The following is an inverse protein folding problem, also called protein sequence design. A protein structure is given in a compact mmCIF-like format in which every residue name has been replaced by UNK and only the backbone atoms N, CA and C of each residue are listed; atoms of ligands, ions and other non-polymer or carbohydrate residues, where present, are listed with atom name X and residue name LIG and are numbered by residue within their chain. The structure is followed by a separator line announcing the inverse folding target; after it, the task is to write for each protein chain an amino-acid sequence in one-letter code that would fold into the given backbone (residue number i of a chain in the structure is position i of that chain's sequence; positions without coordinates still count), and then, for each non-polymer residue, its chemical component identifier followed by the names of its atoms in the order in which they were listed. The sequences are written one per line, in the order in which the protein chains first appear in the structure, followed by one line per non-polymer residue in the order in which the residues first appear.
data_IF_292064543066
#
_entry.id   IF_292064543066
#
_cell.length_a   1.000
_cell.length_b   1.000
_cell.length_c   1.000
_cell.angle_alpha   90.00
_cell.angle_beta   90.00
_cell.angle_gamma   90.00
#
_symmetry.space_group_name_H-M   'P 1'
#
loop_
_entity.id
_entity.type
_entity.pdbx_description
1 polymer ?
#
# COMPACT_ATOMS: atom_id res chain seq x y z
N UNK A 1 -9.28 10.57 30.66
CA UNK A 1 -10.38 11.55 29.69
C UNK A 1 -11.35 11.57 29.90
N UNK A 2 -12.35 12.61 30.51
CA UNK A 2 -13.76 12.94 30.76
C UNK A 2 -14.37 11.83 29.51
N UNK A 3 -14.95 11.27 30.11
CA UNK A 3 -16.30 10.24 29.96
C UNK A 3 -16.95 10.86 28.66
N UNK A 4 -17.81 12.14 29.21
CA UNK A 4 -18.87 12.82 28.76
C UNK A 4 -18.27 13.02 27.02
N UNK A 5 -16.53 13.09 26.93
CA UNK A 5 -16.31 13.64 25.08
C UNK A 5 -16.64 12.26 24.16
N UNK A 6 -16.87 11.36 24.76
CA UNK A 6 -17.30 9.97 23.87
C UNK A 6 -18.57 10.24 23.42
N UNK A 7 -19.57 10.74 24.52
CA UNK A 7 -20.90 10.76 23.86
C UNK A 7 -21.44 12.56 23.52
N UNK A 8 -20.58 13.33 23.81
CA UNK A 8 -20.63 14.85 22.99
C UNK A 8 -19.96 15.07 21.89
N UNK A 9 -18.56 14.39 21.57
CA UNK A 9 -17.76 14.47 20.37
C UNK A 9 -16.70 13.22 20.42
N UNK A 10 -17.57 12.35 20.05
CA UNK A 10 -17.25 10.67 19.80
C UNK A 10 -15.65 10.62 18.36
N UNK A 11 -15.76 11.65 17.77
CA UNK A 11 -14.60 11.83 16.74
C UNK A 11 -13.14 12.56 17.48
N UNK A 12 -13.36 13.29 18.55
CA UNK A 12 -12.61 14.07 18.82
C UNK A 12 -12.16 12.52 20.19
N UNK A 13 -13.13 12.37 20.36
CA UNK A 13 -12.94 11.52 21.70
C UNK A 13 -11.58 10.14 21.21
N UNK A 14 -12.10 9.67 19.92
CA UNK A 14 -11.71 8.48 18.98
C UNK A 14 -10.19 9.04 18.68
N UNK A 15 -10.07 10.29 18.49
CA UNK A 15 -8.57 10.89 17.54
C UNK A 15 -7.72 10.84 19.20
N UNK A 16 -8.32 11.63 20.10
CA UNK A 16 -7.36 11.37 21.51
C UNK A 16 -7.15 10.36 22.01
N UNK A 17 -8.01 9.26 22.40
CA UNK A 17 -8.14 8.06 22.88
C UNK A 17 -6.79 7.54 21.91
N UNK A 18 -6.84 7.51 21.09
CA UNK A 18 -5.83 6.53 19.27
C UNK A 18 -4.49 7.54 19.82
N UNK A 19 -4.10 8.41 20.03
CA UNK A 19 -3.03 8.92 20.44
C UNK A 19 -2.15 8.77 21.58
N UNK A 20 -2.78 8.35 22.62
CA UNK A 20 -2.47 8.72 23.86
C UNK A 20 -2.68 7.22 24.40
N UNK A 21 -3.65 6.23 24.63
CA UNK A 21 -3.84 5.06 24.87
C UNK A 21 -3.79 4.33 24.09
N UNK A 22 -4.36 4.21 22.94
CA UNK A 22 -4.48 2.86 22.23
C UNK A 22 -3.08 2.59 21.46
N UNK A 23 -3.28 1.23 21.67
CA UNK A 23 -2.09 0.22 20.90
C UNK A 23 -2.27 -0.55 20.01
N UNK A 24 -1.53 -1.06 18.91
CA UNK A 24 -1.60 -2.48 18.18
C UNK A 24 -1.08 -3.80 19.05
N UNK A 25 -1.59 -4.52 18.01
CA UNK A 25 -1.23 -5.82 19.06
C UNK A 25 0.28 -6.34 19.16
N UNK A 26 1.06 -5.54 18.94
CA UNK A 26 2.19 -5.80 19.35
C UNK A 26 2.71 -4.89 20.27
N UNK A 27 1.49 -4.34 21.33
CA UNK A 27 1.67 -3.17 21.87
C UNK A 27 2.23 -2.09 22.08
N UNK A 28 2.79 -1.16 20.40
CA UNK A 28 3.31 -0.47 20.00
C UNK A 28 2.19 0.48 20.01
N UNK A 29 2.96 1.93 20.11
CA UNK A 29 1.46 2.89 19.46
C UNK A 29 1.46 3.08 17.70
N UNK A 30 0.38 3.25 17.57
CA UNK A 30 0.26 3.40 16.50
C UNK A 30 1.11 4.50 15.12
N UNK A 31 1.16 3.87 14.03
CA UNK A 31 2.15 5.10 13.39
C UNK A 31 0.95 6.18 12.60
N UNK A 32 1.28 7.00 12.50
CA UNK A 32 0.50 8.40 11.84
C UNK A 32 -0.71 8.42 10.87
N UNK A 33 0.34 7.26 9.84
CA UNK A 33 -0.82 6.82 8.69
C UNK A 33 -1.97 6.24 9.11
N UNK A 34 -1.84 4.98 10.05
CA UNK A 34 -2.55 4.09 10.57
C UNK A 34 -3.27 4.82 11.18
N UNK A 35 -3.26 6.03 11.80
CA UNK A 35 -3.98 5.99 12.85
C UNK A 35 -5.22 7.63 11.65
N UNK A 36 -4.56 8.26 10.49
CA UNK A 36 -5.40 8.55 9.83
C UNK A 36 -6.55 7.71 9.15
N UNK A 37 -6.07 6.25 8.98
CA UNK A 37 -7.00 5.40 8.39
C UNK A 37 -8.17 5.10 9.10
N UNK A 38 -7.70 4.66 10.63
CA UNK A 38 -8.70 4.84 11.91
C UNK A 38 -9.13 5.62 11.83
N UNK A 39 -9.00 6.66 11.78
CA UNK A 39 -10.10 7.72 11.96
C UNK A 39 -11.09 7.65 11.36
N UNK A 40 -10.68 7.81 9.45
CA UNK A 40 -11.79 7.67 8.78
C UNK A 40 -12.44 6.47 8.88
N UNK A 41 -12.09 5.43 9.22
CA UNK A 41 -12.87 4.14 9.61
C UNK A 41 -14.08 4.22 10.85
N UNK A 42 -13.47 5.14 11.93
CA UNK A 42 -14.25 5.41 12.79
C UNK A 42 -15.35 6.52 12.63
N UNK A 43 -15.17 7.68 11.78
CA UNK A 43 -15.95 8.51 11.23
C UNK A 43 -16.84 7.34 10.35
N UNK A 44 -16.55 6.89 9.53
CA UNK A 44 -18.01 5.81 8.39
C UNK A 44 -18.94 5.59 9.71
N UNK A 45 -18.19 4.14 10.62
CA UNK A 45 -19.17 3.73 11.50
C UNK A 45 -19.82 4.70 12.29
N UNK A 46 -19.95 5.92 13.01
CA UNK A 46 -20.04 6.69 13.93
C UNK A 46 -20.81 7.51 12.87
N UNK A 47 -21.15 7.76 12.08
CA UNK A 47 -21.90 8.47 10.99
C UNK A 47 -22.66 7.15 10.97
N UNK A 48 -22.93 5.81 10.69
CA UNK A 48 -23.81 5.08 10.44
C UNK A 48 -24.41 5.11 11.36
N UNK A 49 -24.03 5.03 12.92
CA UNK A 49 -24.69 4.69 14.10
C UNK A 49 -25.60 6.23 14.36
N UNK A 50 -25.09 7.49 14.03
CA UNK A 50 -26.00 8.65 14.24
C UNK A 50 -27.44 8.63 13.34
N UNK A 51 -26.66 8.00 11.76
CA UNK A 51 -28.06 7.88 10.94
C UNK A 51 -29.20 6.76 10.91
N UNK A 52 -28.90 6.02 12.43
CA UNK A 52 -29.49 4.93 12.70
C UNK A 52 -29.85 4.66 13.98
N UNK A 53 -29.89 6.25 15.09
CA UNK A 53 -30.42 6.70 16.13
C UNK A 53 -29.49 5.96 17.23
N UNK A 54 -28.51 5.65 17.02
CA UNK A 54 -27.47 4.63 18.10
C UNK A 54 -26.61 6.00 18.23
N UNK A 55 -25.67 5.86 19.12
CA UNK A 55 -24.54 6.16 19.45
C UNK A 55 -23.13 5.60 19.96
N UNK A 56 -21.87 5.91 20.21
CA UNK A 56 -20.78 4.51 20.33
C UNK A 56 -21.36 4.20 21.76
N UNK A 57 -21.68 4.72 22.90
CA UNK A 57 -22.63 4.00 24.07
C UNK A 57 -23.38 2.93 23.59
N UNK A 58 -24.47 2.70 23.01
CA UNK A 58 -25.93 2.30 22.70
C UNK A 58 -25.77 1.16 21.73
N UNK A 59 -25.09 1.15 20.81
CA UNK A 59 -25.05 0.01 19.44
C UNK A 59 -24.95 -0.89 19.82
N UNK A 60 -25.95 -1.39 19.31
CA UNK A 60 -25.93 -3.63 19.96
C UNK A 60 -25.35 -4.61 18.70
N UNK A 61 -25.72 -5.46 19.04
CA UNK A 61 -25.25 -6.48 17.67
C UNK A 61 -25.85 -6.22 16.07
N UNK A 62 -27.36 -6.00 15.91
CA UNK A 62 -28.21 -5.45 15.24
C UNK A 62 -27.28 -4.18 14.01
N UNK A 63 -26.94 -3.34 15.08
CA UNK A 63 -26.17 -2.00 14.36
C UNK A 63 -25.14 -2.68 13.88
N UNK A 64 -24.25 -3.70 14.31
CA UNK A 64 -23.05 -4.18 13.57
C UNK A 64 -23.62 -4.88 12.24
N UNK A 65 -24.13 -5.71 12.54
CA UNK A 65 -24.65 -6.63 11.09
C UNK A 65 -25.59 -5.68 10.26
N UNK A 66 -26.40 -4.41 10.41
CA UNK A 66 -26.46 -3.60 9.46
C UNK A 66 -25.54 -2.61 9.01
N UNK A 67 -24.40 -2.63 9.53
CA UNK A 67 -23.22 -1.51 9.13
C UNK A 67 -22.55 -2.69 8.05
N UNK A 68 -22.13 -3.66 8.65
CA UNK A 68 -21.93 -5.11 8.07
C UNK A 68 -22.53 -5.20 6.09
N UNK A 69 -23.36 -5.20 6.59
CA UNK A 69 -24.68 -5.13 4.84
C UNK A 69 -24.02 -4.16 4.37
N UNK A 70 -24.15 -3.09 4.92
CA UNK A 70 -24.07 -1.97 4.03
C UNK A 70 -22.63 -1.72 3.57
N UNK A 71 -21.60 -1.60 4.54
CA UNK A 71 -20.57 -1.86 4.05
C UNK A 71 -19.66 -3.06 2.93
N UNK A 72 -20.49 -4.38 2.54
CA UNK A 72 -20.20 -5.39 1.93
C UNK A 72 -20.89 -4.70 0.45
N UNK A 73 -21.98 -3.98 0.35
CA UNK A 73 -22.31 -3.46 -0.95
C UNK A 73 -21.20 -2.45 -1.36
N UNK A 74 -20.04 -1.83 -0.85
CA UNK A 74 -18.93 -1.10 -1.05
C UNK A 74 -17.65 -2.16 -1.45
N UNK A 75 -17.81 -2.93 -0.55
CA UNK A 75 -16.40 -3.92 -0.47
C UNK A 75 -16.18 -4.89 -1.23
N UNK A 76 -15.25 -4.95 -2.50
CA UNK A 76 -14.60 -5.81 -3.21
C UNK A 76 -15.07 -7.53 -2.01
N UNK A 77 -15.33 -8.72 -2.64
CA UNK A 77 -15.44 -9.71 -1.77
C UNK A 77 -14.01 -10.49 -1.65
N UNK A 78 -13.80 -11.13 -0.56
CA UNK A 78 -12.55 -11.66 -0.08
C UNK A 78 -11.57 -10.35 0.45
N UNK A 79 -12.07 -9.58 0.34
CA UNK A 79 -11.47 -8.35 1.38
C UNK A 79 -11.15 -8.75 3.13
N UNK A 80 -10.09 -7.95 3.33
CA UNK A 80 -9.74 -7.86 4.59
C UNK A 80 -10.51 -6.57 5.24
N UNK A 81 -11.42 -6.01 4.51
CA UNK A 81 -12.42 -4.62 4.66
C UNK A 81 -12.61 -5.03 5.97
N UNK A 82 -14.15 -6.17 6.30
CA UNK A 82 -14.73 -6.25 7.03
C UNK A 82 -13.95 -6.81 8.59
N UNK A 83 -12.77 -7.42 8.14
CA UNK A 83 -12.19 -7.78 9.81
C UNK A 83 -11.46 -6.20 10.14
N UNK A 84 -10.98 -5.74 9.11
CA UNK A 84 -10.34 -4.69 10.06
C UNK A 84 -11.26 -3.57 10.60
N UNK A 85 -12.32 -3.31 10.48
CA UNK A 85 -13.50 -2.32 10.93
C UNK A 85 -13.93 -3.68 12.09
N UNK A 86 -14.36 -4.66 12.31
CA UNK A 86 -14.60 -5.05 13.01
C UNK A 86 -13.63 -5.21 14.44
N UNK A 87 -11.86 -5.29 13.92
CA UNK A 87 -11.20 -5.06 14.67
C UNK A 87 -11.07 -3.92 15.99
N UNK A 88 -11.21 -3.06 14.54
CA UNK A 88 -11.16 -1.47 15.13
C UNK A 88 -12.44 -1.37 16.16
N UNK A 89 -13.37 -1.79 15.88
CA UNK A 89 -14.52 -1.45 16.87
C UNK A 89 -14.79 -2.06 17.57
N UNK A 90 -14.20 -3.18 18.09
CA UNK A 90 -13.64 -3.94 19.26
C UNK A 90 -13.18 -3.44 20.07
N UNK A 91 -11.80 -2.74 19.59
CA UNK A 91 -10.97 -1.99 20.25
C UNK A 91 -11.22 -0.87 21.32
N UNK A 92 -12.00 0.10 20.40
CA UNK A 92 -12.84 1.20 21.05
C UNK A 92 -14.02 0.97 22.16
N UNK A 93 -14.32 -0.43 21.76
CA UNK A 93 -15.54 -0.47 22.45
C UNK A 93 -15.06 -0.99 24.16
N UNK A 94 -14.07 -1.79 23.93
CA UNK A 94 -13.33 -2.46 24.35
C UNK A 94 -13.10 -1.39 25.60
N UNK A 95 -12.34 -0.48 25.32
CA UNK A 95 -11.89 1.06 26.02
C UNK A 95 -13.26 1.03 26.79
N UNK A 96 -14.32 1.82 26.04
CA UNK A 96 -15.80 2.34 26.40
C UNK A 96 -16.08 1.59 27.90
N UNK A 97 -15.86 -0.24 27.14
CA UNK A 97 -16.04 -0.90 28.64
C UNK A 97 -15.11 -0.29 29.98
N UNK A 98 -13.89 -0.65 29.40
CA UNK A 98 -12.78 -0.04 30.77
C UNK A 98 -12.84 1.21 31.21
N UNK A 99 -14.01 1.81 30.69
CA UNK A 99 -14.19 3.26 31.42
C UNK A 99 -15.60 3.40 31.76
N UNK A 100 -16.53 2.39 31.72
CA UNK A 100 -17.53 2.01 32.11
C UNK A 100 -19.02 2.94 31.60
N UNK A 101 -18.27 3.31 30.40
CA UNK A 101 -19.36 4.16 29.63
C UNK A 101 -20.45 3.11 28.75
N UNK A 102 -19.81 1.55 28.89
CA UNK A 102 -20.57 0.82 28.53
C UNK A 102 -20.48 -0.82 28.78
N UNK A 103 -21.74 -1.72 28.88
CA UNK A 103 -21.95 -2.53 30.38
C UNK A 103 -21.12 -4.05 29.12
N UNK A 104 -21.02 -3.54 27.67
CA UNK A 104 -21.03 -4.93 26.92
C UNK A 104 -20.20 -4.44 25.61
N UNK A 105 -19.42 -5.64 25.20
CA UNK A 105 -18.55 -5.38 23.81
C UNK A 105 -19.33 -6.39 22.78
N UNK A 106 -20.90 -6.04 21.58
CA UNK A 106 -21.29 -6.55 20.75
C UNK A 106 -20.10 -7.05 19.64
N UNK A 107 -19.09 -6.39 19.47
CA UNK A 107 -17.78 -6.63 18.08
C UNK A 107 -17.49 -8.07 18.89
N UNK A 108 -16.85 -8.16 20.10
CA UNK A 108 -15.89 -9.19 20.57
C UNK A 108 -16.52 -10.34 20.05
N UNK A 109 -17.80 -10.80 20.48
CA UNK A 109 -18.55 -12.31 20.03
C UNK A 109 -18.52 -12.21 17.98
N UNK A 110 -18.64 -11.18 17.58
CA UNK A 110 -18.28 -11.23 16.10
C UNK A 110 -16.93 -11.79 15.68
N UNK A 111 -15.93 -10.90 16.53
CA UNK A 111 -14.50 -11.23 15.98
C UNK A 111 -14.04 -12.60 16.59
N UNK A 112 -15.14 -13.32 17.29
CA UNK A 112 -14.22 -14.85 17.46
C UNK A 112 -14.24 -15.58 16.66
N UNK A 113 -15.95 -14.98 15.80
CA UNK A 113 -16.54 -16.21 14.52
C UNK A 113 -16.02 -15.36 13.40
N UNK A 114 -15.18 -14.83 13.36
CA UNK A 114 -14.80 -13.91 12.33
C UNK A 114 -13.48 -14.30 11.56
N UNK A 115 -13.05 -15.01 10.51
CA UNK A 115 -12.06 -15.62 10.05
C UNK A 115 -11.45 -14.67 8.56
N UNK A 116 -10.29 -15.08 8.66
CA UNK A 116 -9.71 -14.34 6.94
C UNK A 116 -11.00 -14.59 6.41
N UNK A 117 -10.48 -13.95 5.18
CA UNK A 117 -11.12 -14.34 3.67
C UNK A 117 -10.38 -15.61 3.38
N UNK A 118 -10.71 -16.91 3.13
CA UNK A 118 -10.19 -18.06 2.41
C UNK A 118 -10.06 -17.33 1.20
N UNK A 119 -10.97 -16.80 0.19
CA UNK A 119 -10.99 -16.42 -0.74
C UNK A 119 -10.32 -14.73 -1.15
N UNK A 120 -9.16 -14.79 -1.03
CA UNK A 120 -8.82 -13.10 -1.65
C UNK A 120 -8.97 -12.94 -2.69
N UNK A 121 -9.19 -11.92 -3.31
CA UNK A 121 -9.02 -11.28 -4.57
C UNK A 121 -7.47 -11.45 -5.39
N UNK A 122 -7.14 -12.46 -6.32
CA UNK A 122 -6.40 -12.82 -7.20
C UNK A 122 -5.38 -11.30 -7.35
N UNK A 123 -4.28 -11.62 -7.41
CA UNK A 123 -3.38 -10.50 -7.30
C UNK A 123 -3.79 -9.98 -8.98
N UNK A 124 -4.06 -8.38 -8.93
CA UNK A 124 -3.88 -7.84 -10.34
C UNK A 124 -2.22 -7.41 -11.06
N UNK A 125 -1.77 -7.58 -12.24
CA UNK A 125 -0.47 -8.15 -12.59
C UNK A 125 -0.93 -7.63 -14.07
N UNK A 126 0.07 -7.27 -14.85
CA UNK A 126 0.55 -7.17 -16.36
C UNK A 126 0.21 -8.66 -16.88
N UNK A 127 0.16 -9.29 -18.08
CA UNK A 127 0.76 -10.20 -18.57
C UNK A 127 1.77 -9.71 -18.83
N UNK A 128 2.36 -10.76 -19.20
CA UNK A 128 3.91 -10.93 -20.32
C UNK A 128 4.12 -9.98 -21.23
N UNK A 129 3.45 -9.92 -22.02
CA UNK A 129 3.48 -8.99 -23.34
C UNK A 129 3.14 -7.56 -22.88
N UNK A 130 2.01 -7.53 -22.46
CA UNK A 130 1.70 -6.23 -21.50
C UNK A 130 3.11 -5.40 -20.54
N UNK A 131 3.27 -6.30 -19.57
CA UNK A 131 4.61 -5.82 -19.09
C UNK A 131 5.76 -5.00 -20.31
N UNK A 132 6.36 -6.43 -20.76
CA UNK A 132 7.04 -6.02 -21.95
C UNK A 132 6.52 -4.65 -22.73
N UNK A 133 5.35 -4.41 -22.85
CA UNK A 133 4.81 -3.12 -23.83
C UNK A 133 5.26 -1.82 -23.17
N UNK A 134 5.20 -2.37 -21.78
CA UNK A 134 5.00 -0.58 -20.51
C UNK A 134 6.62 -0.40 -20.47
N UNK A 135 7.69 -1.84 -20.70
CA UNK A 135 8.82 -1.03 -20.17
C UNK A 135 9.36 -0.70 -21.38
N UNK A 136 8.98 -0.90 -22.77
CA UNK A 136 9.37 -0.08 -23.95
C UNK A 136 9.17 1.44 -23.67
N UNK A 137 8.24 1.59 -23.32
CA UNK A 137 7.29 2.90 -23.07
C UNK A 137 8.16 3.59 -22.36
N UNK A 138 8.71 2.85 -21.02
CA UNK A 138 9.55 3.63 -19.93
C UNK A 138 11.07 4.09 -20.88
N UNK A 139 11.49 3.06 -21.85
CA UNK A 139 12.57 3.43 -22.53
C UNK A 139 12.61 4.65 -23.35
N UNK A 140 11.01 5.40 -23.93
CA UNK A 140 11.22 6.16 -25.00
C UNK A 140 11.57 7.79 -23.71
N UNK A 141 12.55 7.68 -23.68
CA UNK A 141 12.55 9.12 -22.93
C UNK A 141 13.53 10.27 -24.30
N UNK A 142 13.63 10.08 -25.28
CA UNK A 142 14.58 10.76 -25.59
C UNK A 142 14.11 12.49 -26.06
N UNK A 143 14.56 13.56 -25.81
CA UNK A 143 13.69 14.64 -25.65
C UNK A 143 13.10 15.31 -24.12
N UNK A 144 12.52 14.39 -23.43
CA UNK A 144 11.95 14.46 -22.56
C UNK A 144 12.17 16.08 -21.37
N UNK A 145 10.98 16.62 -21.55
CA UNK A 145 11.24 17.97 -20.27
C UNK A 145 11.15 17.05 -19.14
N UNK A 146 12.42 17.88 -18.12
CA UNK A 146 12.33 17.18 -16.40
C UNK A 146 11.19 16.36 -15.77
N UNK A 147 9.70 17.19 -16.14
CA UNK A 147 8.79 16.41 -15.67
C UNK A 147 8.56 15.19 -15.78
N UNK A 148 8.75 15.25 -17.69
CA UNK A 148 8.10 13.69 -17.82
C UNK A 148 8.68 12.61 -17.79
N UNK A 149 10.53 13.16 -18.00
CA UNK A 149 11.87 12.08 -17.46
C UNK A 149 11.22 12.14 -15.74
N UNK A 150 11.34 12.53 -15.17
CA UNK A 150 10.97 12.04 -13.91
C UNK A 150 9.49 11.15 -13.48
N UNK A 151 8.73 11.34 -14.57
CA UNK A 151 7.24 10.39 -13.88
C UNK A 151 7.24 9.24 -14.79
N UNK A 152 8.24 8.93 -16.17
CA UNK A 152 8.38 8.03 -16.64
C UNK A 152 9.62 6.99 -15.39
N UNK A 153 10.48 7.84 -15.05
CA UNK A 153 11.41 7.02 -14.29
C UNK A 153 10.94 6.38 -12.58
N UNK A 154 9.54 7.00 -12.34
CA UNK A 154 9.06 6.91 -10.83
C UNK A 154 8.48 5.49 -11.47
N UNK A 155 7.67 5.28 -12.91
CA UNK A 155 6.80 3.78 -13.15
C UNK A 155 8.07 3.25 -13.40
N UNK A 156 9.39 3.43 -14.25
CA UNK A 156 10.23 2.43 -14.63
C UNK A 156 11.02 1.62 -13.13
N UNK A 157 10.94 2.89 -12.09
CA UNK A 157 11.20 2.28 -10.89
C UNK A 157 10.14 1.24 -10.17
N UNK A 158 9.40 1.46 -10.43
CA UNK A 158 8.21 0.76 -9.62
C UNK A 158 8.79 -0.66 -9.97
N UNK A 159 7.85 -0.96 -11.91
CA UNK A 159 8.03 -2.04 -12.70
C UNK A 159 8.88 -2.62 -12.14
N UNK A 160 10.67 -1.85 -12.16
CA UNK A 160 12.01 -2.53 -12.43
C UNK A 160 12.42 -3.44 -10.57
N UNK A 161 11.97 -2.66 -9.82
CA UNK A 161 12.34 -2.86 -8.17
C UNK A 161 10.83 -3.02 -7.51
N UNK A 162 9.84 -3.01 -7.72
CA UNK A 162 8.83 -3.43 -6.96
C UNK A 162 8.63 -2.66 -5.56
N UNK A 163 9.54 -1.46 -5.14
CA UNK A 163 9.29 -0.73 -4.46
C UNK A 163 7.80 -0.30 -4.15
N UNK A 164 7.34 0.49 -2.78
CA UNK A 164 6.14 0.49 -2.82
C UNK A 164 6.09 2.21 -2.54
N UNK A 165 4.75 2.90 -3.20
CA UNK A 165 4.55 4.08 -3.47
C UNK A 165 5.02 4.93 -2.33
N UNK A 166 5.21 4.14 -0.71
CA UNK A 166 5.38 4.95 0.57
C UNK A 166 7.19 4.89 0.24
N UNK A 167 7.82 3.75 0.03
CA UNK A 167 9.35 3.30 -0.07
C UNK A 167 9.81 4.30 -0.92
N UNK A 168 9.12 4.54 -2.31
CA UNK A 168 10.13 5.51 -3.31
C UNK A 168 9.66 7.20 -3.00
N UNK A 169 8.62 7.15 -2.25
CA UNK A 169 8.68 8.65 -1.22
C UNK A 169 9.97 9.36 -0.51
N UNK A 170 10.15 8.36 -0.05
CA UNK A 170 11.16 7.75 0.95
C UNK A 170 13.15 7.96 0.49
N UNK A 171 12.57 7.65 -1.06
CA UNK A 171 14.19 7.98 -1.65
C UNK A 171 15.02 8.63 -1.70
N UNK A 172 16.35 8.66 -1.34
CA UNK A 172 17.15 9.78 -1.50
C UNK A 172 18.12 9.65 -2.61
N UNK A 173 18.73 10.78 -3.31
CA UNK A 173 18.99 10.50 -4.76
C UNK A 173 19.99 9.75 -4.07
N UNK A 174 21.29 9.42 -3.29
CA UNK A 174 22.44 8.67 -2.66
C UNK A 174 21.78 7.00 -2.64
N UNK A 175 20.15 6.80 -2.61
CA UNK A 175 20.17 5.25 -2.55
C UNK A 175 19.71 5.02 -4.07
N UNK A 176 19.68 5.59 -4.92
CA UNK A 176 20.08 5.03 -6.17
C UNK A 176 21.27 4.80 -6.95
N UNK A 177 22.23 3.48 -7.07
CA UNK A 177 23.22 3.60 -7.66
C UNK A 177 22.95 2.51 -9.52
N UNK A 178 23.06 3.97 -10.46
CA UNK A 178 23.04 3.70 -11.61
C UNK A 178 24.48 3.56 -12.49
N UNK A 179 25.26 3.64 -11.81
CA UNK A 179 26.85 3.86 -12.33
C UNK A 179 27.45 2.78 -12.16
N UNK A 180 27.12 1.50 -11.13
CA UNK A 180 27.52 0.43 -11.03
C UNK A 180 27.49 -0.41 -12.38
N UNK A 181 28.09 -1.72 -12.70
CA UNK A 181 27.61 -3.15 -13.56
C UNK A 181 26.80 -3.44 -13.60
N UNK A 182 25.82 -3.53 -12.14
CA UNK A 182 24.74 -3.78 -11.37
C UNK A 182 24.08 -3.00 -11.17
N UNK A 183 22.85 -2.04 -11.42
CA UNK A 183 21.98 -0.91 -11.00
C UNK A 183 21.74 -1.33 -9.82
N UNK A 184 21.48 -1.03 -8.82
CA UNK A 184 20.53 -1.22 -7.24
C UNK A 184 19.84 0.22 -6.94
N UNK A 185 18.71 -0.12 -6.21
CA UNK A 185 18.38 0.71 -5.24
C UNK A 185 18.23 0.17 -4.01
N UNK A 186 18.84 1.37 -2.78
CA UNK A 186 19.08 1.12 -1.45
C UNK A 186 17.21 1.41 -0.78
N UNK A 187 16.33 0.60 -0.25
CA UNK A 187 15.07 1.05 0.35
C UNK A 187 15.37 1.06 2.04
N UNK A 188 15.53 1.84 2.41
CA UNK A 188 15.25 1.56 4.24
C UNK A 188 14.12 1.16 5.12
N UNK A 189 14.96 0.77 6.11
CA UNK A 189 13.23 0.32 6.71
C UNK A 189 11.92 1.24 6.71
N UNK A 190 11.43 0.41 6.25
CA UNK A 190 9.49 0.77 6.47
C UNK A 190 8.74 0.11 7.02
N UNK A 191 8.06 0.69 8.15
CA UNK A 191 7.21 -0.12 8.99
C UNK A 191 7.96 -1.69 9.17
N UNK A 192 6.75 -2.32 9.07
CA UNK A 192 7.41 -4.28 9.53
C UNK A 192 8.49 -4.63 8.19
N UNK A 193 8.98 -3.80 6.85
CA UNK A 193 9.70 -4.28 6.17
C UNK A 193 11.06 -3.98 6.79
N UNK A 194 12.16 -4.53 6.63
CA UNK A 194 13.45 -4.84 6.94
C UNK A 194 14.24 -3.89 6.02
N UNK A 195 15.31 -2.85 5.75
CA UNK A 195 16.20 -2.54 4.99
C UNK A 195 16.40 -3.37 4.11
N UNK A 196 16.95 -3.02 2.81
CA UNK A 196 17.48 -3.82 1.62
C UNK A 196 17.72 -3.47 -0.16
N UNK A 197 18.53 -3.94 -0.42
CA UNK A 197 19.56 -3.32 -1.61
C UNK A 197 18.46 -4.50 -3.17
N UNK A 198 17.70 -3.60 -3.73
CA UNK A 198 17.32 -4.33 -4.75
C UNK A 198 18.13 -4.11 -6.18
N UNK A 199 18.46 -5.20 -6.60
CA UNK A 199 18.31 -5.29 -8.18
C UNK A 199 17.68 -4.01 -9.17
N UNK A 200 18.32 -3.85 -9.81
CA UNK A 200 17.27 -3.14 -11.28
C UNK A 200 17.38 -3.60 -12.37
N UNK A 201 16.25 -3.81 -12.87
CA UNK A 201 15.44 -4.52 -13.74
C UNK A 201 16.26 -4.01 -15.17
N UNK A 202 16.80 -4.29 -15.90
CA UNK A 202 17.78 -3.85 -17.23
C UNK A 202 16.98 -2.71 -17.82
N UNK A 203 15.98 -2.46 -18.38
CA UNK A 203 15.19 -1.90 -18.89
C UNK A 203 14.75 -0.21 -18.24
N UNK A 204 15.22 -0.40 -17.19
CA UNK A 204 14.98 1.09 -16.74
C UNK A 204 16.32 1.40 -16.22
N UNK A 205 17.25 0.67 -16.64
CA UNK A 205 18.33 1.66 -16.24
C UNK A 205 19.03 2.57 -16.67
N UNK A 206 18.46 3.07 -18.12
CA UNK A 206 19.03 4.11 -18.74
C UNK A 206 18.04 5.03 -18.48
N UNK A 207 16.71 5.24 -18.01
CA UNK A 207 16.41 6.32 -17.59
C UNK A 207 16.07 6.41 -16.16
N UNK A 208 16.08 5.76 -15.78
CA UNK A 208 17.03 6.34 -14.27
C UNK A 208 18.17 7.07 -13.82
N UNK A 209 19.37 6.73 -14.93
CA UNK A 209 20.49 7.30 -14.94
C UNK A 209 19.74 8.83 -15.80
N UNK A 210 19.09 9.05 -16.83
CA UNK A 210 19.30 10.21 -17.11
C UNK A 210 18.68 11.13 -16.14
N UNK A 211 17.49 10.47 -15.34
CA UNK A 211 16.60 11.25 -14.32
C UNK A 211 17.71 11.62 -13.32
N UNK A 212 18.46 10.80 -12.60
CA UNK A 212 19.45 10.86 -11.72
C UNK A 212 20.55 12.09 -12.01
N UNK A 213 20.38 12.11 -13.12
CA UNK A 213 21.95 13.12 -13.91
C UNK A 213 21.14 14.48 -13.66
N UNK A 214 19.75 14.57 -14.46
CA UNK A 214 18.81 15.63 -14.32
C UNK A 214 18.22 15.95 -12.84
N UNK A 215 18.18 15.13 -12.25
CA UNK A 215 17.84 15.52 -10.51
C UNK A 215 19.38 16.24 -9.68
N UNK A 216 20.34 15.56 -9.85
CA UNK A 216 21.74 16.30 -9.46
C UNK A 216 21.89 17.62 -10.22
N UNK A 217 21.36 17.86 -10.98
CA UNK A 217 21.51 19.59 -11.80
C UNK A 217 20.43 20.48 -10.72
N UNK A 218 19.57 19.45 -10.16
CA UNK A 218 18.69 20.36 -9.55
C UNK A 218 19.11 21.20 -7.95
N UNK A 219 19.32 22.41 -8.03
CA UNK A 219 19.87 22.94 -6.89
C UNK A 219 18.67 23.23 -5.82
N UNK A 220 18.56 21.82 -4.88
CA UNK A 220 17.08 22.25 -3.96
C UNK A 220 17.85 21.31 -2.32
N UNK A 221 16.91 22.08 -1.53
CA UNK A 221 17.57 21.48 -0.05
C UNK A 221 17.07 20.54 0.66
N UNK A 222 16.65 19.31 -0.56
CA UNK A 222 16.04 18.32 0.21
C UNK A 222 17.05 17.14 -0.87
N UNK A 223 17.16 16.12 -0.60
CA UNK A 223 17.83 14.83 -0.95
C UNK A 223 16.71 13.92 -1.59
N UNK A 224 15.56 13.67 -1.41
CA UNK A 224 15.26 13.21 -1.88
C UNK A 224 14.99 12.80 -3.79
N UNK A 225 14.74 11.56 -3.69
CA UNK A 225 15.12 10.97 -5.13
C UNK A 225 13.66 12.02 -6.46
N UNK A 226 12.46 11.77 -6.05
CA UNK A 226 11.83 11.96 -6.47
C UNK A 226 10.92 13.50 -5.80
N UNK A 227 10.90 14.18 -6.63
CA UNK A 227 10.72 15.59 -5.85
C UNK A 227 9.41 16.09 -6.81
N UNK A 228 8.51 16.91 -6.15
CA UNK A 228 7.58 17.13 -6.63
C UNK A 228 7.41 18.60 -7.73
N UNK A 229 8.40 19.44 -7.04
CA UNK A 229 8.81 20.90 -7.42
C UNK A 229 10.28 21.46 -7.69
N UNK A 230 10.78 21.81 -8.24
CA UNK A 230 12.29 22.36 -8.33
C UNK A 230 12.70 23.24 -6.81
N UNK A 231 11.67 23.53 -5.76
CA UNK A 231 11.62 23.32 -4.71
C UNK A 231 11.98 22.32 -3.53
N UNK A 232 11.53 20.98 -4.38
CA UNK A 232 11.98 19.83 -3.46
C UNK A 232 10.82 19.84 -2.55
N UNK A 233 10.00 19.55 -2.99
CA UNK A 233 9.08 19.36 -2.13
C UNK A 233 8.45 17.83 -2.77
N UNK A 234 7.97 16.62 -1.87
CA UNK A 234 8.02 15.78 -1.87
C UNK A 234 7.04 15.07 -2.83
N UNK A 235 7.22 14.24 -3.60
CA UNK A 235 6.15 13.46 -3.91
C UNK A 235 4.64 12.92 -3.57
N UNK A 236 3.28 13.39 -4.17
CA UNK A 236 2.15 13.03 -3.41
C UNK A 236 1.83 11.65 -4.24
N UNK A 237 1.28 11.12 -3.21
CA UNK A 237 0.30 9.31 -3.46
C UNK A 237 -0.13 9.55 -5.03
N UNK A 238 -1.23 10.71 -4.64
CA UNK A 238 -2.25 11.39 -6.59
C UNK A 238 -1.65 10.81 -7.27
N UNK A 239 -0.06 11.44 -7.20
CA UNK A 239 0.50 12.21 -8.37
C UNK A 239 1.56 10.56 -8.79
N UNK A 240 1.94 9.71 -7.70
CA UNK A 240 2.38 8.37 -8.49
C UNK A 240 1.41 8.05 -9.49
N UNK A 241 0.00 7.62 -8.75
CA UNK A 241 -0.94 7.08 -9.30
C UNK A 241 -1.52 7.84 -10.48
N UNK A 242 -1.30 8.85 -11.02
CA UNK A 242 -1.28 9.86 -12.13
C UNK A 242 -0.43 9.23 -13.14
N UNK A 243 1.13 8.84 -12.76
CA UNK A 243 2.06 8.26 -13.30
C UNK A 243 1.95 6.87 -13.87
N UNK A 244 1.30 6.63 -13.13
CA UNK A 244 0.94 4.88 -13.79
C UNK A 244 -0.21 5.02 -14.76
N UNK A 245 -0.75 5.87 -14.24
CA UNK A 245 -1.95 5.72 -15.86
C UNK A 245 -1.81 6.40 -16.57
N UNK A 246 -0.96 7.22 -16.65
CA UNK A 246 -0.38 7.99 -17.89
C UNK A 246 0.40 6.94 -18.75
N UNK A 247 1.25 6.57 -18.08
CA UNK A 247 2.58 5.47 -18.46
C UNK A 247 1.24 4.23 -19.19
N UNK A 248 0.54 3.73 -18.38
CA UNK A 248 -0.43 2.55 -18.70
C UNK A 248 -1.18 2.86 -20.22
N UNK A 249 -1.93 3.92 -20.14
CA UNK A 249 -2.43 4.74 -21.90
C UNK A 249 -1.43 4.47 -22.73
N UNK A 250 -0.40 5.58 -22.56
CA UNK A 250 0.83 5.60 -23.36
C UNK A 250 1.22 3.87 -24.27
N UNK A 251 0.88 2.95 -23.01
CA UNK A 251 1.21 1.79 -23.97
C UNK A 251 -0.15 0.75 -24.12
N UNK A 252 -0.76 1.37 -24.27
CA UNK A 252 -2.79 1.25 -24.54
C UNK A 252 -3.00 0.12 -23.86
N UNK A 253 -2.71 0.42 -22.35
CA UNK A 253 -2.94 -0.75 -21.39
C UNK A 253 -4.22 -0.30 -20.64
N UNK A 254 -5.04 -1.23 -20.21
CA UNK A 254 -5.93 -1.34 -19.13
C UNK A 254 -5.45 -1.84 -18.13
N UNK A 255 -6.02 -1.74 -16.92
CA UNK A 255 -5.83 -2.34 -15.65
C UNK A 255 -7.17 -2.78 -14.93
N UNK A 256 -8.01 -3.54 -14.34
CA UNK A 256 -8.58 -3.36 -12.80
C UNK A 256 -7.96 -2.48 -11.87
N UNK A 257 -6.74 -2.61 -11.98
CA UNK A 257 -6.14 -1.81 -11.11
C UNK A 257 -4.90 -1.12 -11.26
N UNK A 258 -4.83 0.73 -11.59
CA UNK A 258 -3.90 0.75 -12.65
C UNK A 258 -2.98 1.97 -11.46
N UNK A 259 -2.73 1.44 -10.31
CA UNK A 259 -1.96 1.61 -9.40
C UNK A 259 -0.57 1.02 -9.24
N UNK A 260 0.74 2.02 -8.25
CA UNK A 260 1.86 1.05 -8.14
C UNK A 260 1.33 0.19 -7.82
N UNK A 261 0.65 -0.72 -7.06
CA UNK A 261 0.59 -2.14 -6.96
C UNK A 261 0.49 -2.60 -8.06
N UNK A 262 0.00 -2.44 -8.97
CA UNK A 262 -0.01 -3.64 -10.50
C UNK A 262 1.34 -3.46 -10.82
N UNK A 263 2.27 -2.28 -11.10
CA UNK A 263 3.40 -2.95 -11.25
C UNK A 263 4.30 -3.80 -10.21
N UNK A 264 4.08 -3.15 -8.86
CA UNK A 264 5.15 -4.24 -7.91
C UNK A 264 4.57 -5.82 -8.25
N UNK A 265 3.31 -6.53 -8.59
CA UNK A 265 3.21 -7.63 -8.31
C UNK A 265 3.63 -8.27 -9.54
N UNK A 266 3.38 -7.33 -11.09
CA UNK A 266 4.25 -7.62 -12.57
C UNK A 266 5.27 -8.23 -11.86
N UNK A 267 5.84 -6.84 -10.92
CA UNK A 267 7.50 -7.30 -10.81
C UNK A 267 7.59 -8.94 -10.31
N UNK A 268 7.33 -8.68 -8.99
CA UNK A 268 6.81 -10.20 -8.22
C UNK A 268 6.83 -11.56 -9.39
N UNK A 269 5.90 -11.18 -9.99
CA UNK A 269 5.36 -12.49 -11.11
C UNK A 269 6.14 -12.76 -12.20
N UNK A 270 6.85 -11.82 -12.47
CA UNK A 270 8.05 -11.83 -13.52
C UNK A 270 9.23 -12.54 -13.05
N UNK A 271 9.40 -12.09 -11.86
CA UNK A 271 10.96 -12.92 -11.06
C UNK A 271 10.28 -14.36 -10.80
N UNK A 272 8.89 -14.59 -10.32
CA UNK A 272 8.73 -15.91 -9.99
C UNK A 272 8.53 -16.55 -11.11
N UNK A 273 8.30 -16.34 -12.25
CA UNK A 273 8.28 -16.72 -14.03
C UNK A 273 9.63 -17.20 -13.94
N UNK A 274 10.77 -16.23 -13.44
CA UNK A 274 12.16 -16.23 -13.98
C UNK A 274 12.75 -17.54 -13.02
N UNK A 275 11.92 -18.13 -12.09
CA UNK A 275 12.72 -19.18 -11.33
C UNK A 275 12.83 -19.21 -9.96
N UNK A 276 12.76 -17.64 -9.43
CA UNK A 276 12.86 -17.29 -8.30
C UNK A 276 11.65 -18.20 -7.08
N UNK A 277 12.42 -18.38 -6.31
CA UNK A 277 11.18 -18.87 -5.08
C UNK A 277 11.17 -17.81 -4.43
N UNK A 278 9.89 -17.90 -3.86
CA UNK A 278 8.77 -17.28 -2.41
C UNK A 278 9.83 -16.70 -2.03
N UNK A 279 10.86 -16.91 -1.15
CA UNK A 279 11.48 -16.53 -0.21
C UNK A 279 12.51 -15.40 -1.03
N UNK A 280 12.71 -15.96 -2.22
CA UNK A 280 14.11 -14.92 -2.66
C UNK A 280 12.74 -13.50 -3.38
N UNK A 281 11.80 -13.94 -4.06
CA UNK A 281 10.90 -12.41 -3.92
C UNK A 281 10.29 -11.94 -2.98
N UNK A 282 9.81 -12.19 -1.81
CA UNK A 282 9.37 -11.94 -0.81
C UNK A 282 10.89 -10.68 -0.51
N UNK A 283 11.78 -11.63 0.09
CA UNK A 283 13.23 -10.96 -0.07
C UNK A 283 13.39 -9.25 -0.74
N UNK A 284 13.46 -9.67 -1.92
CA UNK A 284 13.37 -8.51 -3.16
C UNK A 284 12.31 -7.35 -3.06
N UNK A 285 11.25 -7.78 -2.91
CA UNK A 285 9.90 -6.77 -2.38
C UNK A 285 9.81 -6.58 -0.85
N UNK A 286 10.80 -6.76 -0.13
CA UNK A 286 10.74 -6.60 1.67
C UNK A 286 9.51 -7.12 1.89
N UNK A 287 9.03 -8.28 2.33
CA UNK A 287 7.84 -8.95 2.18
C UNK A 287 8.02 -9.29 4.02
N UNK A 288 7.22 -9.31 4.87
CA UNK A 288 7.15 -10.10 5.96
C UNK A 288 7.11 -11.34 6.43
N UNK A 289 6.16 -11.66 4.84
CA UNK A 289 5.98 -12.86 4.75
C UNK A 289 5.70 -13.56 3.70
N UNK A 290 5.56 -15.11 3.10
CA UNK A 290 5.61 -15.05 1.81
C UNK A 290 4.34 -15.17 1.22
N UNK A 291 3.18 -15.20 1.60
CA UNK A 291 1.67 -15.24 0.98
C UNK A 291 1.51 -14.32 -0.11
N UNK A 292 2.05 -13.57 -0.42
CA UNK A 292 2.34 -12.33 -1.49
C UNK A 292 2.47 -13.49 -2.55
N UNK A 293 3.99 -13.63 -2.86
CA UNK A 293 4.77 -14.59 -3.32
C UNK A 293 4.24 -15.76 -3.59
N UNK A 294 3.39 -16.52 -2.88
CA UNK A 294 2.65 -17.93 -3.21
C UNK A 294 1.42 -17.50 -3.74
N UNK A 295 0.74 -16.39 -3.67
CA UNK A 295 -0.05 -16.32 -4.29
C UNK A 295 0.10 -15.63 -5.76
N UNK A 296 1.05 -14.83 -6.37
CA UNK A 296 1.57 -14.81 -7.49
C UNK A 296 1.80 -15.74 -7.90
N UNK A 297 2.59 -16.75 -7.22
CA UNK A 297 2.77 -18.15 -8.22
C UNK A 297 1.67 -18.53 -8.26
N UNK A 298 0.71 -18.72 -7.88
CA UNK A 298 -0.58 -19.40 -8.28
C UNK A 298 -1.30 -18.80 -9.51
N UNK A 299 -1.18 -17.74 -10.14
CA UNK A 299 -1.57 -16.94 -11.14
C UNK A 299 -0.71 -17.44 -12.02
N UNK A 300 0.95 -17.76 -12.50
CA UNK A 300 1.54 -18.77 -13.55
C UNK A 300 0.90 -19.57 -13.75
N UNK A 301 0.78 -19.96 -15.41
CA UNK A 301 0.27 -20.99 -15.92
C UNK A 301 1.82 -22.40 -16.33
N UNK A 302 1.80 -23.78 -16.01
CA UNK A 302 2.62 -24.09 -16.41
C UNK A 302 3.66 -23.68 -17.23
N UNK A 303 3.18 -23.09 -18.71
CA UNK A 303 3.81 -22.87 -19.79
C UNK A 303 4.48 -21.33 -19.57
N UNK A 304 4.59 -20.92 -18.68
CA UNK A 304 5.20 -19.28 -18.42
C UNK A 304 6.45 -19.73 -17.59
N UNK A 305 6.59 -21.00 -16.54
CA UNK A 305 7.41 -21.11 -15.25
C UNK A 305 8.69 -21.92 -16.25
N UNK A 306 9.88 -21.06 -16.33
CA UNK A 306 11.49 -21.91 -17.03
C UNK A 306 11.10 -23.01 -16.82
N UNK A 307 12.04 -23.84 -17.91
CA UNK A 307 12.31 -25.36 -17.56
C UNK A 307 12.76 -25.41 -16.68
N UNK A 308 13.95 -24.94 -16.01
CA UNK A 308 14.86 -25.97 -14.50
C UNK A 308 13.78 -25.95 -13.57
N UNK A 309 12.26 -25.56 -13.55
CA UNK A 309 11.58 -26.08 -12.30
C UNK A 309 10.46 -27.08 -12.98
N UNK A 310 10.33 -27.54 -14.31
CA UNK A 310 9.71 -28.94 -14.19
C UNK A 310 9.91 -30.40 -13.98
#
# INVERSE_FOLDING_TARGET
MPDDLWLAAPEDAYAQWQREEATGADRRAFADQSIVQHRSMFSRFNDYLIAHHASVASYGADHLDGFFAELAHDCSPGTTTRLRYLKLIDRFTRHLVNIELRADNPAAQMLINESWPEDEPTPIYLSSEDDVRLQAVCAETEGAAFKELRNTAIVALFLASGVTAAELRQLRVDDLDVASDRATVFVDKHGPRIARRVPIDSFAVSVLRDYHDARRSIQCATQWLFIATSAGKPMQPDTMLKCVRVSLKRAGLTAADESPRLLRNTYGRRHIAAGKTNEQVSNLMGLSSHRTATRLRQTLDPSEMSEEQA
#
